data_IF_437718353384
#
_entry.id   IF_437718353384
#
_cell.length_a   1.000
_cell.length_b   1.000
_cell.length_c   1.000
_cell.angle_alpha   90.00
_cell.angle_beta   90.00
_cell.angle_gamma   90.00
#
_symmetry.space_group_name_H-M   'P 1'
#
loop_
_entity.id
_entity.type
_entity.pdbx_description
1 polymer ?
#
# COMPACT_ATOMS: atom_id res chain seq x y z
N UNK A 1 -0.60 -34.28 17.04
CA UNK A 1 -0.86 -33.19 17.63
C UNK A 1 -1.40 -32.61 15.88
N UNK A 2 -2.53 -31.91 16.04
CA UNK A 2 -2.77 -31.38 14.92
C UNK A 2 -1.85 -29.59 14.94
N UNK A 3 -1.20 -29.81 13.33
CA UNK A 3 -0.46 -28.63 13.14
C UNK A 3 -1.21 -27.90 12.46
N UNK A 4 -2.05 -26.60 12.49
CA UNK A 4 -2.47 -25.23 11.88
C UNK A 4 -1.60 -25.39 10.40
N UNK A 5 -0.75 -25.76 9.68
CA UNK A 5 -0.49 -26.27 8.46
C UNK A 5 -1.06 -26.99 7.75
N UNK A 6 -2.17 -27.96 8.63
CA UNK A 6 -2.36 -29.36 7.88
C UNK A 6 -4.29 -28.88 7.83
N UNK A 7 -4.38 -27.99 7.74
CA UNK A 7 -6.04 -27.81 7.82
C UNK A 7 -6.44 -27.91 6.16
N UNK A 8 -7.61 -28.50 6.52
CA UNK A 8 -8.11 -28.13 5.04
C UNK A 8 -8.24 -26.79 4.86
N UNK A 9 -8.38 -26.62 3.08
CA UNK A 9 -8.38 -25.12 2.69
C UNK A 9 -9.85 -24.68 2.82
N UNK A 10 -10.77 -25.49 2.96
CA UNK A 10 -12.06 -24.80 2.95
C UNK A 10 -12.21 -24.47 4.64
N UNK A 11 -11.47 -24.90 5.80
CA UNK A 11 -12.02 -24.84 6.70
C UNK A 11 -11.00 -23.38 7.03
N UNK A 12 -10.13 -23.13 6.74
CA UNK A 12 -8.90 -22.19 6.69
C UNK A 12 -9.81 -21.66 6.11
N UNK A 13 -10.82 -21.15 4.51
CA UNK A 13 -11.54 -20.20 4.16
C UNK A 13 -12.46 -19.89 5.10
N UNK A 14 -13.07 -20.81 5.21
CA UNK A 14 -14.48 -20.83 6.46
C UNK A 14 -13.95 -20.28 7.97
N UNK A 15 -12.68 -20.30 8.34
CA UNK A 15 -12.27 -19.01 9.37
C UNK A 15 -11.84 -17.72 9.37
N UNK A 16 -11.33 -17.69 7.76
CA UNK A 16 -11.14 -16.23 7.58
C UNK A 16 -12.47 -15.46 6.80
N UNK A 17 -13.76 -16.72 6.82
CA UNK A 17 -14.71 -15.90 6.32
C UNK A 17 -15.60 -15.26 7.83
N UNK A 18 -15.46 -16.48 8.73
CA UNK A 18 -15.99 -15.64 10.22
C UNK A 18 -15.14 -14.59 10.79
N UNK A 19 -13.66 -14.53 10.50
CA UNK A 19 -13.16 -13.31 10.83
C UNK A 19 -13.88 -11.70 9.75
N UNK A 20 -14.74 -12.19 9.00
CA UNK A 20 -14.84 -10.71 8.14
C UNK A 20 -16.76 -10.91 8.61
N UNK A 21 -17.26 -12.01 9.38
CA UNK A 21 -18.80 -11.72 9.92
C UNK A 21 -19.24 -10.96 10.89
N UNK A 22 -17.61 -10.78 12.31
CA UNK A 22 -18.06 -10.18 13.06
C UNK A 22 -18.54 -8.53 12.82
N UNK A 23 -19.74 -8.64 12.45
CA UNK A 23 -20.87 -7.55 12.58
C UNK A 23 -20.30 -6.03 12.91
N UNK A 24 -19.27 -6.23 13.89
CA UNK A 24 -19.25 -4.46 14.40
C UNK A 24 -17.88 -3.88 14.14
N UNK A 25 -17.04 -5.12 13.87
CA UNK A 25 -15.56 -4.64 13.58
C UNK A 25 -14.68 -5.40 12.11
N UNK A 26 -15.25 -4.37 11.19
CA UNK A 26 -14.78 -4.76 9.97
C UNK A 26 -13.54 -5.33 10.43
N UNK A 27 -13.18 -6.44 10.02
CA UNK A 27 -11.65 -7.16 10.37
C UNK A 27 -10.58 -6.14 9.21
N UNK A 28 -10.13 -5.52 10.03
CA UNK A 28 -9.28 -4.39 9.83
C UNK A 28 -8.34 -5.17 8.74
N UNK A 29 -8.27 -4.85 7.25
CA UNK A 29 -7.27 -4.86 6.41
C UNK A 29 -5.73 -6.07 7.10
N UNK A 30 -5.09 -5.17 7.99
CA UNK A 30 -4.48 -5.52 8.59
C UNK A 30 -4.73 -7.42 9.06
N UNK A 31 -5.56 -7.93 9.68
CA UNK A 31 -5.92 -9.22 9.91
C UNK A 31 -6.07 -10.23 8.38
N UNK A 32 -5.91 -9.70 7.47
CA UNK A 32 -5.75 -10.29 6.38
C UNK A 32 -4.36 -10.14 5.72
N UNK A 33 -3.73 -9.08 5.69
CA UNK A 33 -2.85 -9.14 5.47
C UNK A 33 -1.82 -10.04 6.30
N UNK A 34 -1.70 -10.22 7.72
CA UNK A 34 -1.25 -10.64 8.71
C UNK A 34 -1.48 -11.84 8.20
N UNK A 35 -2.34 -12.61 8.21
CA UNK A 35 -3.14 -14.21 7.54
C UNK A 35 -1.88 -14.31 6.67
N UNK A 36 -2.15 -13.78 5.68
CA UNK A 36 -1.59 -13.70 4.64
C UNK A 36 -0.05 -14.28 4.12
N UNK A 37 0.78 -14.02 5.56
CA UNK A 37 1.87 -14.38 5.80
C UNK A 37 2.41 -15.59 7.09
N UNK A 38 1.09 -15.99 7.12
CA UNK A 38 1.01 -17.18 8.17
C UNK A 38 2.28 -18.59 7.52
N UNK A 39 1.48 -18.90 6.74
CA UNK A 39 2.21 -20.68 5.70
C UNK A 39 1.66 -19.89 4.18
N UNK A 40 1.96 -20.70 3.01
CA UNK A 40 1.71 -20.78 2.05
C UNK A 40 0.07 -20.79 1.54
N UNK A 41 -0.28 -22.02 2.48
CA UNK A 41 -1.88 -22.35 2.02
C UNK A 41 -2.86 -20.78 2.20
N UNK A 42 -2.49 -20.47 3.71
CA UNK A 42 -3.22 -18.76 4.04
C UNK A 42 -2.81 -17.80 2.60
N UNK A 43 -1.74 -17.64 2.31
CA UNK A 43 -1.98 -16.63 1.58
C UNK A 43 -2.93 -16.42 0.49
N UNK A 44 -3.37 -17.54 -0.23
CA UNK A 44 -4.13 -17.54 -1.71
C UNK A 44 -5.53 -17.19 -1.54
N UNK A 45 -6.02 -17.50 -0.30
CA UNK A 45 -6.96 -17.42 0.71
C UNK A 45 -7.64 -16.43 1.03
N UNK A 46 -6.32 -15.37 1.96
CA UNK A 46 -6.21 -14.10 2.53
C UNK A 46 -6.28 -12.84 1.66
N UNK A 47 -5.80 -13.22 0.25
CA UNK A 47 -5.54 -12.55 -0.63
C UNK A 47 -6.65 -12.56 -1.60
N UNK A 48 -7.37 -13.50 -1.91
CA UNK A 48 -8.53 -13.44 -2.18
C UNK A 48 -9.64 -13.06 -1.35
N UNK A 49 -9.33 -12.81 0.25
CA UNK A 49 -10.57 -12.08 0.91
C UNK A 49 -10.38 -10.96 0.99
N UNK A 50 -8.99 -10.43 1.07
CA UNK A 50 -8.49 -8.51 0.67
C UNK A 50 -9.37 -8.32 -0.40
N UNK A 51 -9.44 -9.05 -1.58
CA UNK A 51 -9.90 -8.65 -3.02
C UNK A 51 -11.07 -8.43 -2.84
N UNK A 52 -11.87 -9.59 -2.23
CA UNK A 52 -13.79 -9.99 -2.33
C UNK A 52 -14.37 -8.64 -1.16
N UNK A 53 -13.87 -8.19 -0.02
CA UNK A 53 -14.19 -7.24 0.77
C UNK A 53 -13.41 -5.75 0.65
N UNK A 54 -13.01 -5.63 -0.99
CA UNK A 54 -12.91 -4.17 -1.62
C UNK A 54 -14.36 -4.16 -2.10
N UNK A 55 -15.10 -3.28 -1.09
CA UNK A 55 -16.33 -2.58 -1.88
C UNK A 55 -16.01 -1.97 -2.63
N UNK A 56 -16.42 -1.48 -3.81
CA UNK A 56 -16.04 -0.46 -4.80
C UNK A 56 -15.84 1.00 -4.12
N UNK A 57 -15.79 1.45 -2.81
CA UNK A 57 -15.91 2.44 -2.72
C UNK A 57 -14.79 2.83 -1.49
N UNK A 58 -14.04 1.39 -1.21
CA UNK A 58 -13.15 1.15 0.22
C UNK A 58 -11.88 0.60 -0.39
N UNK A 59 -11.07 1.96 -0.40
CA UNK A 59 -9.59 1.50 -1.93
C UNK A 59 -8.37 1.38 -0.34
N UNK A 60 -8.23 0.13 0.35
CA UNK A 60 -6.76 -0.41 0.18
C UNK A 60 -6.18 -1.45 -0.02
N UNK A 61 -5.49 -1.59 -1.13
CA UNK A 61 -4.46 -2.27 -1.31
C UNK A 61 -3.40 -2.95 -0.50
N UNK A 62 -2.71 -4.26 -1.47
CA UNK A 62 -1.93 -5.10 -0.98
C UNK A 62 -0.49 -4.47 -1.64
N UNK A 63 0.19 -5.80 -0.31
CA UNK A 63 1.40 -5.70 -0.91
C UNK A 63 1.83 -6.44 -1.82
N UNK A 64 1.79 -5.98 -3.18
CA UNK A 64 2.00 -6.82 -4.37
C UNK A 64 3.62 -7.43 -4.74
N UNK A 65 4.06 -8.23 -4.20
CA UNK A 65 5.41 -8.90 -4.50
C UNK A 65 5.60 -10.35 -5.41
N UNK A 66 5.54 -9.89 -6.53
CA UNK A 66 5.82 -10.59 -7.47
C UNK A 66 7.10 -11.65 -7.03
N UNK A 67 6.63 -12.44 -7.04
CA UNK A 67 7.71 -14.14 -6.66
C UNK A 67 7.80 -15.16 -7.62
N UNK A 68 8.25 -15.65 -8.65
CA UNK A 68 8.86 -16.90 -9.10
C UNK A 68 9.35 -17.91 -7.96
N UNK A 69 8.83 -18.30 -7.62
CA UNK A 69 9.62 -20.14 -6.73
C UNK A 69 10.51 -20.36 -6.17
N UNK A 70 10.64 -20.89 -5.29
CA UNK A 70 11.42 -22.05 -4.65
C UNK A 70 12.53 -21.83 -3.61
N UNK A 71 12.32 -22.22 -2.88
CA UNK A 71 13.45 -22.74 -1.71
C UNK A 71 14.06 -21.75 -0.75
N UNK A 72 13.96 -21.29 0.25
CA UNK A 72 14.69 -20.59 1.49
C UNK A 72 15.01 -19.00 1.13
N UNK A 73 14.15 -18.28 0.65
CA UNK A 73 14.46 -16.81 -0.12
C UNK A 73 13.91 -15.98 1.38
N UNK A 74 15.40 -15.38 1.12
CA UNK A 74 15.28 -14.22 1.73
C UNK A 74 14.36 -13.14 0.43
N UNK A 75 13.84 -12.06 0.75
CA UNK A 75 13.17 -11.57 -0.05
C UNK A 75 14.26 -10.84 -0.60
N UNK A 76 13.67 -11.30 -2.20
CA UNK A 76 15.23 -10.61 -3.20
C UNK A 76 15.05 -9.69 -4.25
N UNK A 77 13.19 -9.29 -4.48
CA UNK A 77 12.84 -8.10 -5.12
C UNK A 77 11.78 -8.16 -4.66
N UNK A 78 11.67 -7.14 -3.88
CA UNK A 78 10.49 -6.35 -3.74
C UNK A 78 10.74 -4.70 -4.27
N UNK A 79 10.57 -5.07 -5.70
CA UNK A 79 10.99 -3.39 -6.46
C UNK A 79 9.34 -2.57 -6.21
N UNK A 80 8.46 -3.15 -5.98
CA UNK A 80 7.23 -2.00 -5.45
C UNK A 80 6.74 -2.27 -3.71
N UNK A 81 6.32 -1.13 -3.23
CA UNK A 81 6.22 -0.96 -1.89
C UNK A 81 5.06 -0.28 -1.89
N UNK A 82 3.64 -0.64 -1.04
CA UNK A 82 2.84 0.16 -0.55
C UNK A 82 2.30 0.13 0.90
N UNK A 83 2.56 1.49 1.43
CA UNK A 83 2.34 1.29 2.69
C UNK A 83 1.33 2.30 3.45
N UNK A 84 0.14 1.49 4.04
CA UNK A 84 -1.13 2.59 3.78
C UNK A 84 -1.26 2.81 6.00
N UNK A 85 -1.58 3.54 6.23
CA UNK A 85 -2.73 3.95 8.11
C UNK A 85 -0.55 4.09 8.52
N UNK A 86 0.31 4.57 8.07
CA UNK A 86 1.41 4.12 8.98
C UNK A 86 2.47 5.53 9.31
N UNK A 87 2.77 5.29 10.18
CA UNK A 87 3.36 6.73 10.93
C UNK A 87 5.25 6.40 9.78
N UNK A 88 5.44 7.63 9.89
CA UNK A 88 7.30 7.49 9.21
C UNK A 88 8.13 7.21 9.41
N UNK A 89 8.12 7.01 11.46
CA UNK A 89 8.77 6.12 12.09
C UNK A 89 8.94 4.53 11.81
N UNK A 90 7.32 4.33 11.81
CA UNK A 90 7.58 2.64 10.95
C UNK A 90 7.64 2.57 9.55
N UNK A 91 7.03 3.40 8.55
CA UNK A 91 8.01 3.31 7.34
C UNK A 91 9.49 3.20 7.75
N UNK A 92 10.12 4.33 7.79
CA UNK A 92 11.82 4.35 8.64
C UNK A 92 12.05 3.17 8.26
N UNK A 93 11.48 2.53 9.76
CA UNK A 93 12.00 1.51 10.31
C UNK A 93 11.46 -0.17 9.20
N UNK A 94 10.50 0.12 8.84
CA UNK A 94 10.41 -1.23 7.50
C UNK A 94 11.58 -1.14 6.35
N UNK A 95 11.25 0.39 5.62
CA UNK A 95 12.40 0.43 4.41
C UNK A 95 13.66 0.05 5.01
N UNK A 96 14.09 0.49 6.27
CA UNK A 96 15.70 0.23 6.45
C UNK A 96 15.68 -1.14 6.35
N UNK A 97 14.92 -1.76 7.05
CA UNK A 97 14.83 -3.43 7.09
C UNK A 97 14.89 -4.05 5.72
N UNK A 98 14.32 -3.44 4.57
CA UNK A 98 14.67 -3.98 3.14
C UNK A 98 15.88 -4.15 2.40
N UNK A 99 15.89 -5.68 2.17
CA UNK A 99 17.69 -6.02 1.64
C UNK A 99 17.48 -5.77 0.03
N UNK A 100 16.40 -5.18 -0.03
CA UNK A 100 16.59 -5.10 -1.59
C UNK A 100 16.41 -3.58 -2.22
N UNK A 101 16.70 -2.63 -3.20
CA UNK A 101 16.40 -1.69 -3.51
C UNK A 101 15.63 -1.35 -4.22
N UNK A 102 14.41 -0.24 -3.94
CA UNK A 102 13.05 0.09 -3.96
C UNK A 102 13.16 0.89 -5.32
N UNK A 103 12.28 -0.08 -6.29
CA UNK A 103 11.95 1.52 -7.66
C UNK A 103 10.48 2.55 -7.44
N UNK A 104 9.43 1.69 -6.69
CA UNK A 104 8.45 2.27 -6.56
C UNK A 104 7.84 2.04 -5.25
N UNK A 105 7.79 3.68 -4.53
CA UNK A 105 6.91 3.43 -3.46
C UNK A 105 5.79 4.10 -3.10
N UNK A 106 4.70 3.47 -2.94
CA UNK A 106 3.56 4.12 -2.38
C UNK A 106 3.40 4.61 -0.76
N UNK A 107 2.86 5.57 0.11
CA UNK A 107 2.64 5.92 1.73
C UNK A 107 1.26 6.27 1.57
N UNK A 108 0.27 6.32 2.41
CA UNK A 108 -0.54 6.45 3.02
C UNK A 108 -0.33 6.87 4.39
N UNK A 109 0.19 8.08 5.03
CA UNK A 109 0.26 8.81 6.07
C UNK A 109 -0.98 8.26 7.25
N UNK A 110 -0.99 7.75 8.29
CA UNK A 110 -1.76 7.93 8.98
C UNK A 110 -2.58 9.09 10.19
N UNK A 111 -3.38 8.86 10.63
CA UNK A 111 -3.84 9.96 11.97
C UNK A 111 -2.46 9.58 12.53
N UNK A 112 -2.64 11.42 12.96
CA UNK A 112 -1.82 11.46 14.56
C UNK A 112 0.04 10.96 13.87
N UNK A 113 0.29 10.99 12.88
CA UNK A 113 1.78 11.20 12.34
C UNK A 113 2.07 12.42 11.94
N UNK A 114 1.58 13.70 12.41
CA UNK A 114 2.10 14.99 12.76
C UNK A 114 2.50 14.99 14.37
N UNK A 115 2.17 14.15 15.30
CA UNK A 115 2.83 14.16 16.60
C UNK A 115 3.90 13.98 16.86
N UNK A 116 4.81 13.96 16.14
CA UNK A 116 6.15 13.38 15.87
C UNK A 116 7.25 14.25 15.34
N UNK A 117 6.80 15.36 15.04
CA UNK A 117 6.86 16.60 14.80
C UNK A 117 7.06 17.13 13.18
N UNK A 118 8.40 17.46 12.70
CA UNK A 118 8.76 17.99 11.17
C UNK A 118 8.31 16.70 10.13
N UNK A 119 7.41 16.45 9.92
CA UNK A 119 7.48 15.28 9.24
C UNK A 119 7.65 14.92 7.51
N UNK A 120 7.98 16.69 7.15
CA UNK A 120 8.38 16.51 5.55
C UNK A 120 10.04 16.28 5.92
N UNK A 121 10.69 16.92 6.90
CA UNK A 121 12.03 16.61 7.33
C UNK A 121 12.47 14.41 7.10
N UNK A 122 11.16 14.10 8.29
CA UNK A 122 11.55 12.91 8.52
C UNK A 122 10.99 12.10 6.91
N UNK A 123 9.82 12.74 6.19
CA UNK A 123 10.06 11.84 4.75
C UNK A 123 11.12 11.83 3.86
N UNK A 124 11.90 13.29 3.63
CA UNK A 124 13.32 13.64 3.11
C UNK A 124 14.51 12.75 4.07
N UNK A 125 14.37 12.14 4.95
CA UNK A 125 15.61 11.49 5.67
C UNK A 125 15.21 9.92 5.47
N UNK A 126 14.00 9.70 5.03
CA UNK A 126 13.30 8.34 4.74
C UNK A 126 14.30 8.16 3.09
N UNK A 127 14.36 9.39 2.25
CA UNK A 127 14.88 9.27 0.91
C UNK A 127 16.33 8.96 0.67
N UNK A 128 17.16 9.53 1.89
CA UNK A 128 18.38 9.40 1.84
C UNK A 128 18.74 7.72 2.79
N UNK A 129 17.85 7.12 2.60
CA UNK A 129 18.00 5.76 3.11
C UNK A 129 19.02 4.86 1.59
N UNK A 130 20.05 3.85 1.87
CA UNK A 130 20.39 3.49 1.00
C UNK A 130 20.16 2.58 -0.22
N UNK A 131 18.92 1.99 0.54
CA UNK A 131 17.22 1.23 -0.31
C UNK A 131 16.80 2.06 -1.14
N UNK A 132 16.71 3.24 -0.79
CA UNK A 132 16.00 4.16 -2.00
C UNK A 132 16.48 4.82 -3.00
N UNK A 133 17.60 4.61 -3.09
CA UNK A 133 18.86 4.98 -4.31
C UNK A 133 18.54 4.31 -5.83
N UNK A 134 17.55 3.69 -5.85
CA UNK A 134 17.10 2.96 -7.07
C UNK A 134 15.44 3.69 -7.07
N UNK A 135 15.15 4.20 -6.59
CA UNK A 135 13.34 4.47 -6.43
C UNK A 135 13.07 5.97 -7.53
N UNK A 136 12.58 5.03 -8.30
CA UNK A 136 11.82 5.96 -9.56
C UNK A 136 11.33 7.02 -9.10
N UNK A 137 10.02 6.39 -8.49
CA UNK A 137 8.73 6.58 -8.10
C UNK A 137 8.30 7.38 -6.84
N UNK A 138 7.86 8.25 -6.16
CA UNK A 138 6.94 8.41 -5.20
C UNK A 138 5.89 8.86 -5.41
N UNK A 139 4.71 8.09 -4.70
CA UNK A 139 3.47 8.54 -4.70
C UNK A 139 3.30 8.87 -2.93
N UNK A 140 2.90 9.96 -2.68
CA UNK A 140 2.36 10.34 -0.69
C UNK A 140 0.72 10.33 -1.35
N UNK A 141 0.23 9.94 -0.61
CA UNK A 141 -1.33 9.51 -0.11
C UNK A 141 -1.87 10.44 1.01
N UNK A 142 -2.19 11.82 1.38
CA UNK A 142 -2.65 12.21 2.37
C UNK A 142 -4.05 12.69 2.53
N UNK A 143 -4.61 11.69 2.02
CA UNK A 143 -5.88 11.25 1.89
C UNK A 143 -7.39 11.80 3.64
N UNK A 144 -7.82 12.50 2.89
CA UNK A 144 -9.05 13.48 4.28
C UNK A 144 -9.50 12.52 4.83
N UNK A 145 -10.07 10.77 5.01
CA UNK A 145 -10.72 10.39 5.69
C UNK A 145 -10.25 9.18 7.41
N UNK A 146 -8.96 10.03 7.00
CA UNK A 146 -8.26 9.65 8.49
C UNK A 146 -7.15 10.39 8.96
N UNK A 147 -6.65 11.68 8.79
CA UNK A 147 -5.90 12.33 9.40
C UNK A 147 -5.60 13.70 8.89
N UNK A 148 -4.93 14.39 9.49
CA UNK A 148 -4.33 15.92 9.44
C UNK A 148 -3.48 15.65 7.40
N UNK A 149 -4.12 16.65 6.76
CA UNK A 149 -3.14 16.47 5.51
C UNK A 149 -2.07 17.37 6.07
N UNK A 150 -1.30 17.34 4.93
CA UNK A 150 0.14 18.25 4.66
C UNK A 150 -0.69 19.31 4.34
N UNK A 151 0.40 20.46 4.41
CA UNK A 151 -0.42 21.36 4.20
C UNK A 151 0.33 21.54 2.76
N UNK A 152 0.30 22.57 1.80
CA UNK A 152 0.76 23.04 0.45
C UNK A 152 1.65 22.90 0.75
N UNK A 153 2.33 23.88 1.53
CA UNK A 153 3.92 24.15 1.91
C UNK A 153 4.80 23.09 1.91
N UNK A 154 3.88 22.43 2.94
CA UNK A 154 4.69 20.75 3.69
C UNK A 154 4.53 19.61 2.43
N UNK A 155 3.58 19.84 1.04
CA UNK A 155 3.54 18.70 0.13
C UNK A 155 4.52 19.45 -0.90
N UNK A 156 4.71 20.33 -1.21
CA UNK A 156 5.54 21.50 -1.89
C UNK A 156 6.90 20.92 -1.63
N UNK A 157 7.19 21.26 -0.33
CA UNK A 157 8.63 20.86 0.48
C UNK A 157 9.12 19.27 -0.04
N UNK A 158 8.10 18.02 0.26
CA UNK A 158 8.59 17.04 -0.51
C UNK A 158 8.74 16.67 -1.58
N UNK A 159 7.88 17.23 -2.58
CA UNK A 159 8.30 17.13 -3.77
C UNK A 159 9.03 17.74 -4.20
N UNK A 160 9.40 19.07 -3.60
CA UNK A 160 11.05 19.39 -4.24
C UNK A 160 12.37 18.33 -3.55
N UNK A 161 12.33 17.67 -2.09
CA UNK A 161 12.93 16.76 -2.15
C UNK A 161 13.16 15.68 -2.84
N UNK A 162 11.97 15.03 -3.50
CA UNK A 162 11.72 13.70 -4.15
C UNK A 162 12.58 14.57 -5.96
N UNK A 163 12.02 15.31 -6.12
CA UNK A 163 13.09 15.96 -7.31
C UNK A 163 14.38 15.94 -7.47
N UNK A 164 14.71 16.71 -6.35
CA UNK A 164 16.08 16.52 -5.95
C UNK A 164 17.14 15.51 -5.93
N UNK A 165 16.11 14.16 -5.58
CA UNK A 165 16.81 12.32 -5.82
C UNK A 165 16.45 12.21 -6.98
N UNK A 166 16.31 12.85 -7.79
CA UNK A 166 15.88 12.41 -9.11
C UNK A 166 14.55 11.37 -9.08
N UNK A 167 13.70 11.40 -7.53
CA UNK A 167 12.55 10.44 -7.79
C UNK A 167 11.61 11.42 -8.34
N UNK A 168 10.69 11.28 -9.09
CA UNK A 168 8.80 11.40 -9.67
C UNK A 168 8.36 11.33 -8.45
N UNK A 169 7.47 12.62 -7.96
CA UNK A 169 6.69 12.88 -7.22
C UNK A 169 5.19 12.63 -8.09
N UNK A 170 4.65 11.42 -6.99
CA UNK A 170 3.38 11.13 -7.46
C UNK A 170 1.96 11.80 -6.79
N UNK A 171 0.92 11.99 -7.43
CA UNK A 171 -0.24 12.32 -6.81
C UNK A 171 -0.82 11.03 -6.66
N UNK A 172 -2.12 11.48 -6.58
CA UNK A 172 -3.49 10.00 -6.47
C UNK A 172 -3.81 9.40 -7.74
N UNK A 173 -3.64 9.94 -8.98
CA UNK A 173 -3.80 9.79 -10.62
C UNK A 173 -3.16 8.25 -10.29
N UNK A 174 -3.89 7.01 -9.98
CA UNK A 174 -3.94 5.83 -10.47
C UNK A 174 -3.45 6.07 -12.13
N UNK A 175 -2.23 5.40 -12.73
CA UNK A 175 -1.59 5.49 -14.10
C UNK A 175 -2.97 4.42 -15.46
N UNK A 176 -3.99 4.53 -14.75
CA UNK A 176 -5.13 3.38 -15.63
C UNK A 176 -6.44 3.24 -15.35
N UNK A 177 -6.40 5.08 -14.91
CA UNK A 177 -7.70 5.76 -14.32
C UNK A 177 -7.68 6.56 -15.98
N UNK A 178 -7.18 7.14 -16.95
CA UNK A 178 -8.01 7.39 -18.53
C UNK A 178 -9.08 6.43 -18.85
N UNK A 179 -10.13 6.93 -18.16
CA UNK A 179 -11.97 6.59 -17.93
C UNK A 179 -11.66 6.90 -19.61
N UNK A 180 -12.06 6.51 -20.08
CA UNK A 180 -12.37 6.70 -21.77
C UNK A 180 -13.55 7.50 -21.79
N UNK A 181 -13.56 9.18 -21.63
CA UNK A 181 -14.55 10.01 -21.52
C UNK A 181 -14.42 10.00 -23.33
N UNK A 182 -14.58 9.07 -23.67
CA UNK A 182 -14.83 8.83 -25.59
C UNK A 182 -16.46 8.77 -25.43
N UNK A 183 -16.52 10.50 -26.12
CA UNK A 183 -17.57 10.61 -27.05
C UNK A 183 -19.20 10.64 -26.34
N UNK A 184 -19.70 11.38 -25.86
CA UNK A 184 -21.16 12.37 -26.09
C UNK A 184 -20.54 13.34 -27.71
N UNK A 185 -20.69 12.72 -28.36
CA UNK A 185 -21.10 13.88 -29.86
C UNK A 185 -22.45 13.97 -29.68
N UNK A 186 -22.95 14.88 -29.10
CA UNK A 186 -24.05 15.60 -29.52
C UNK A 186 -24.45 16.05 -31.17
N UNK A 187 -25.23 15.37 -31.74
CA UNK A 187 -25.79 15.44 -33.02
C UNK A 187 -26.32 16.73 -33.04
N UNK A 188 -25.70 17.52 -34.12
CA UNK A 188 -25.85 18.97 -34.09
C UNK A 188 -27.13 18.62 -34.82
N UNK A 189 -28.58 19.24 -34.50
CA UNK A 189 -29.24 19.29 -34.87
C UNK A 189 -29.10 20.45 -35.41
N UNK A 190 -29.26 20.69 -36.71
CA UNK A 190 -29.28 21.79 -37.92
C UNK A 190 -30.62 21.66 -38.83
N UNK A 191 -31.23 23.37 -38.77
CA UNK A 191 -32.78 23.65 -38.65
C UNK A 191 -33.86 22.90 -39.51
#
# INVERSE_FOLDING_TARGET
MAVIQDLLLELLRRILELMTDERDTWPSHRHFCLTSLVNRAWRKPSQALLFYNLDPGSRVYTLVGTLPSNAGSTLKTVESLELLGFGTVYIKDLVTSLRAPLAVLATELASGWKDGGNVVAELAAILELPVMTKLKRWRLDDSRDWGTRLSEDEKAQWEKSCRARGVEPRDLRRFFTEVLSNTEKEPKLEP
#
